data_IF_131467043971
#
_entry.id   IF_131467043971
#
_cell.length_a   1.000
_cell.length_b   1.000
_cell.length_c   1.000
_cell.angle_alpha   90.00
_cell.angle_beta   90.00
_cell.angle_gamma   90.00
#
_symmetry.space_group_name_H-M   'P 1'
#
loop_
_entity.id
_entity.type
_entity.pdbx_description
1 polymer ?
#
# COMPACT_ATOMS: atom_id res chain seq x y z
N UNK A 1 -2.43 -4.81 13.78
CA UNK A 1 -2.35 -5.83 12.75
C UNK A 1 -1.44 -5.43 11.90
N UNK A 2 -1.48 -6.08 11.24
CA UNK A 2 0.18 -6.47 10.60
C UNK A 2 1.04 -7.31 10.53
N UNK A 3 1.41 -7.87 11.66
CA UNK A 3 2.07 -8.64 11.99
C UNK A 3 2.65 -9.73 11.90
N UNK A 4 1.43 -10.54 11.09
CA UNK A 4 1.82 -12.22 11.05
C UNK A 4 2.39 -11.63 9.28
N UNK A 5 1.86 -10.60 9.32
CA UNK A 5 2.08 -10.76 7.65
C UNK A 5 3.29 -9.97 7.00
N UNK A 6 4.12 -9.10 8.24
CA UNK A 6 5.00 -8.53 7.87
C UNK A 6 6.01 -9.81 8.35
N UNK A 7 6.16 -10.54 9.68
CA UNK A 7 6.88 -11.51 9.96
C UNK A 7 7.12 -12.96 8.54
N UNK A 8 6.00 -13.40 8.11
CA UNK A 8 5.84 -13.75 6.89
C UNK A 8 6.79 -13.37 5.67
N UNK A 9 6.73 -12.29 5.39
CA UNK A 9 7.47 -11.34 4.31
C UNK A 9 8.86 -11.30 4.52
N UNK A 10 9.02 -10.89 6.14
CA UNK A 10 10.72 -10.88 6.47
C UNK A 10 11.41 -12.58 6.40
N UNK A 11 10.48 -13.53 6.59
CA UNK A 11 10.95 -15.19 6.58
C UNK A 11 11.05 -15.31 4.53
N UNK A 12 10.09 -14.91 3.49
CA UNK A 12 10.40 -15.10 2.44
C UNK A 12 11.52 -14.58 1.49
N UNK A 13 12.29 -13.41 2.67
CA UNK A 13 13.66 -12.69 2.32
C UNK A 13 14.46 -13.42 2.92
N UNK A 14 14.66 -13.81 4.22
CA UNK A 14 15.34 -14.59 4.95
C UNK A 14 15.90 -15.53 5.34
N UNK A 15 14.99 -16.63 5.30
CA UNK A 15 14.74 -17.80 5.63
C UNK A 15 14.91 -18.34 6.51
N UNK A 16 14.48 -17.37 7.39
CA UNK A 16 14.90 -17.61 9.08
C UNK A 16 13.48 -18.67 9.63
N UNK A 17 13.36 -19.91 9.33
CA UNK A 17 12.75 -20.36 10.35
C UNK A 17 12.61 -20.71 11.78
N UNK A 18 13.50 -20.25 12.68
CA UNK A 18 13.47 -20.11 13.74
C UNK A 18 13.12 -19.00 14.36
N UNK A 19 13.14 -18.03 13.79
CA UNK A 19 12.39 -16.73 14.23
C UNK A 19 10.71 -16.62 13.81
N UNK A 20 10.27 -17.47 13.05
CA UNK A 20 8.65 -17.88 12.62
C UNK A 20 8.37 -18.73 14.12
N UNK A 21 9.29 -19.51 14.23
CA UNK A 21 8.62 -20.26 15.96
C UNK A 21 8.61 -20.26 16.74
N UNK A 22 9.62 -18.87 17.22
CA UNK A 22 9.30 -18.48 18.08
C UNK A 22 8.53 -17.28 18.59
N UNK A 23 7.88 -16.54 17.08
CA UNK A 23 7.23 -15.61 17.50
C UNK A 23 5.83 -15.98 17.05
N UNK A 24 5.60 -17.40 16.25
CA UNK A 24 4.07 -18.20 15.80
C UNK A 24 3.24 -18.05 17.24
N UNK A 25 3.29 -18.35 18.72
CA UNK A 25 2.66 -18.20 19.31
C UNK A 25 2.16 -16.57 19.64
N UNK A 26 3.07 -16.20 19.63
CA UNK A 26 2.51 -14.56 19.88
C UNK A 26 1.95 -14.00 18.87
N UNK A 27 2.20 -14.00 17.33
CA UNK A 27 1.40 -14.09 16.49
C UNK A 27 -0.10 -14.10 16.44
N UNK A 28 -0.50 -15.74 17.27
CA UNK A 28 -1.48 -16.33 17.19
C UNK A 28 -2.33 -15.77 18.12
N UNK A 29 -1.86 -14.85 19.58
CA UNK A 29 -2.34 -14.74 20.57
C UNK A 29 -2.90 -13.04 19.87
N UNK A 30 -2.13 -12.17 19.85
CA UNK A 30 -2.18 -11.09 18.57
C UNK A 30 -3.42 -11.10 17.95
N UNK A 31 -3.63 -12.25 16.72
CA UNK A 31 -4.71 -12.64 16.05
C UNK A 31 -6.04 -13.31 17.32
N UNK A 32 -5.83 -13.62 17.74
CA UNK A 32 -7.12 -14.28 18.57
C UNK A 32 -7.74 -13.15 19.69
N UNK A 33 -6.98 -11.80 20.03
CA UNK A 33 -7.17 -10.73 20.71
C UNK A 33 -8.24 -9.71 20.06
N UNK A 34 -7.85 -9.52 18.86
CA UNK A 34 -8.25 -8.87 17.24
C UNK A 34 -10.18 -9.88 17.26
N UNK A 35 -9.37 -10.77 16.95
CA UNK A 35 -10.82 -11.49 17.21
C UNK A 35 -11.98 -11.14 18.12
N UNK A 36 -11.37 -11.62 19.61
CA UNK A 36 -12.57 -11.02 20.40
C UNK A 36 -12.65 -9.77 20.92
N UNK A 37 -12.06 -8.27 20.36
CA UNK A 37 -12.57 -7.08 20.68
C UNK A 37 -13.03 -6.88 19.53
N UNK A 38 -12.85 -7.06 18.47
CA UNK A 38 -13.17 -6.08 17.24
C UNK A 38 -14.22 -7.34 16.27
N UNK A 39 -14.32 -8.25 15.92
CA UNK A 39 -14.99 -9.09 15.53
C UNK A 39 -16.39 -9.09 16.07
N UNK A 40 -17.48 -8.99 15.23
CA UNK A 40 -19.07 -9.16 15.76
C UNK A 40 -19.58 -10.77 15.36
N UNK A 41 -20.71 -10.79 15.67
CA UNK A 41 -21.86 -12.17 14.70
C UNK A 41 -22.13 -11.83 13.23
N UNK A 42 -21.27 -10.58 12.76
CA UNK A 42 -21.55 -10.59 11.12
C UNK A 42 -20.45 -11.48 10.75
N UNK A 43 -19.73 -10.87 11.26
CA UNK A 43 -18.34 -12.20 11.31
C UNK A 43 -17.25 -11.22 10.18
N UNK A 44 -17.65 -9.51 10.33
CA UNK A 44 -16.71 -8.73 10.12
C UNK A 44 -15.90 -7.87 11.17
N UNK A 45 -14.83 -7.63 11.30
CA UNK A 45 -13.76 -6.54 12.12
C UNK A 45 -14.17 -5.23 11.78
N UNK A 46 -14.83 -4.16 12.89
CA UNK A 46 -15.14 -2.83 12.78
C UNK A 46 -13.61 -2.08 13.45
N UNK A 47 -13.23 -1.16 13.01
CA UNK A 47 -12.27 -0.32 13.81
C UNK A 47 -13.03 1.45 13.74
N UNK A 48 -12.54 2.18 14.49
CA UNK A 48 -12.30 3.94 14.66
C UNK A 48 -11.30 3.95 13.34
N UNK A 49 -12.22 5.11 12.99
CA UNK A 49 -11.00 5.56 11.67
C UNK A 49 -9.90 6.20 12.39
N UNK A 50 -9.49 6.97 13.72
CA UNK A 50 -7.99 7.19 13.99
C UNK A 50 -7.24 6.11 14.34
N UNK A 51 -7.97 4.89 14.62
CA UNK A 51 -7.23 4.09 15.13
C UNK A 51 -6.87 3.23 13.58
N UNK A 52 -7.74 3.47 12.65
CA UNK A 52 -6.71 3.15 10.96
C UNK A 52 -6.02 3.98 10.30
N UNK A 53 -5.60 4.87 11.30
CA UNK A 53 -4.65 6.32 10.99
C UNK A 53 -5.48 6.90 9.88
N UNK A 54 -6.65 7.10 10.06
CA UNK A 54 -7.39 7.95 8.75
C UNK A 54 -8.55 8.67 10.01
N UNK A 55 -8.10 9.91 9.99
CA UNK A 55 -8.80 11.01 10.81
C UNK A 55 -9.43 11.61 10.21
N UNK A 56 -10.71 11.98 10.80
CA UNK A 56 -11.26 12.53 9.88
C UNK A 56 -11.91 12.26 8.88
N UNK A 57 -12.33 11.54 8.10
CA UNK A 57 -12.33 10.59 7.30
C UNK A 57 -14.28 10.85 7.12
N UNK A 58 -14.25 10.55 5.59
CA UNK A 58 -16.04 11.08 5.84
C UNK A 58 -16.67 10.29 6.45
N UNK A 59 -16.36 8.97 5.84
CA UNK A 59 -17.26 7.59 6.56
C UNK A 59 -17.11 7.85 8.05
N UNK A 60 -15.62 8.16 8.65
CA UNK A 60 -15.80 8.17 10.07
C UNK A 60 -16.80 8.92 11.01
N UNK A 61 -17.07 10.40 10.24
CA UNK A 61 -18.19 11.30 10.64
C UNK A 61 -19.74 10.90 10.84
N UNK A 62 -19.87 9.92 9.84
CA UNK A 62 -20.94 8.73 9.79
C UNK A 62 -21.60 7.68 11.11
N UNK A 63 -20.80 7.76 11.52
CA UNK A 63 -21.00 7.04 13.27
C UNK A 63 -20.17 7.42 14.14
N UNK A 64 -21.06 7.76 15.30
CA UNK A 64 -20.40 7.79 16.90
C UNK A 64 -18.70 7.22 16.85
N UNK A 65 -18.17 8.00 17.25
CA UNK A 65 -16.89 7.97 17.22
C UNK A 65 -15.75 7.34 16.52
N UNK A 66 -16.15 7.49 15.45
CA UNK A 66 -15.77 7.13 14.05
C UNK A 66 -15.73 5.50 13.67
N UNK A 67 -16.70 4.75 14.37
CA UNK A 67 -16.86 3.16 14.32
C UNK A 67 -17.68 2.77 12.58
N UNK A 68 -16.54 1.57 12.55
CA UNK A 68 -17.23 1.24 10.77
C UNK A 68 -16.63 0.13 10.73
N UNK A 69 -17.18 -0.88 9.77
CA UNK A 69 -16.36 -2.21 9.67
C UNK A 69 -16.33 -1.40 8.23
N UNK A 70 -14.41 -1.36 8.18
CA UNK A 70 -13.52 -0.70 6.90
C UNK A 70 -12.87 -1.84 6.45
N UNK A 71 -13.05 -1.67 4.52
CA UNK A 71 -11.70 -2.67 3.80
C UNK A 71 -10.55 -2.68 4.05
N UNK A 72 -10.34 -1.52 4.84
CA UNK A 72 -8.66 -1.72 6.07
C UNK A 72 -8.38 -3.08 6.36
N UNK A 73 -9.27 -2.72 7.93
CA UNK A 73 -9.46 -3.31 8.90
C UNK A 73 -9.28 -5.00 8.74
N UNK A 74 -10.31 -5.24 7.75
CA UNK A 74 -10.90 -6.66 7.17
C UNK A 74 -10.07 -6.93 6.17
N UNK A 75 -9.13 -6.51 5.59
CA UNK A 75 -8.47 -6.98 4.35
C UNK A 75 -6.57 -7.14 5.49
N UNK A 76 -6.70 -6.23 6.42
CA UNK A 76 -5.32 -6.71 7.54
C UNK A 76 -5.29 -7.90 8.28
N UNK A 77 -6.87 -8.59 8.51
CA UNK A 77 -7.34 -9.37 9.14
C UNK A 77 -7.34 -11.04 8.27
N UNK A 78 -7.39 -10.28 7.25
CA UNK A 78 -7.27 -11.40 6.25
C UNK A 78 -6.03 -11.62 5.69
N UNK A 79 -5.24 -10.45 5.55
CA UNK A 79 -3.87 -10.87 5.49
C UNK A 79 -2.89 -11.74 6.47
N UNK A 80 -3.33 -11.20 8.13
CA UNK A 80 -2.72 -11.82 9.16
C UNK A 80 -3.33 -13.32 8.98
N UNK A 81 -4.56 -13.98 8.96
CA UNK A 81 -4.72 -15.01 9.08
C UNK A 81 -3.90 -15.65 7.75
N UNK A 82 -3.93 -15.19 6.42
CA UNK A 82 -3.17 -15.61 5.23
C UNK A 82 -1.85 -16.30 5.67
N UNK A 83 -0.97 -15.19 6.33
CA UNK A 83 0.20 -15.43 6.97
C UNK A 83 0.41 -16.45 7.95
N UNK A 84 -0.53 -16.22 9.49
CA UNK A 84 -0.49 -17.44 10.13
C UNK A 84 -0.53 -18.74 9.56
N UNK A 85 -1.42 -18.88 8.54
CA UNK A 85 -1.80 -20.29 8.15
C UNK A 85 -0.30 -20.91 7.30
N UNK A 86 0.41 -19.63 6.52
CA UNK A 86 1.59 -20.28 5.70
C UNK A 86 2.83 -20.10 6.93
N UNK A 87 2.98 -19.59 7.96
CA UNK A 87 3.82 -19.70 9.33
C UNK A 87 3.07 -20.76 9.65
N UNK A 88 2.40 -21.30 10.44
CA UNK A 88 1.82 -22.75 10.73
C UNK A 88 2.22 -23.81 10.18
N UNK A 89 2.23 -23.89 8.71
CA UNK A 89 2.61 -25.12 8.12
C UNK A 89 3.96 -25.32 7.88
N UNK A 90 4.97 -23.89 8.19
CA UNK A 90 6.60 -23.70 7.92
C UNK A 90 7.09 -24.47 9.27
N UNK A 91 6.03 -24.16 10.44
CA UNK A 91 6.33 -24.42 11.33
C UNK A 91 6.04 -25.36 12.14
N UNK A 92 5.85 -26.89 11.06
CA UNK A 92 5.07 -28.22 11.14
C UNK A 92 3.77 -28.32 12.18
N UNK A 93 2.72 -26.93 11.79
CA UNK A 93 1.57 -27.12 12.62
C UNK A 93 0.46 -27.31 11.89
N UNK A 94 0.57 -28.21 11.19
CA UNK A 94 -0.65 -28.33 9.66
C UNK A 94 -1.87 -28.30 10.28
N UNK A 95 -3.05 -28.59 11.54
CA UNK A 95 -3.79 -28.70 11.36
C UNK A 95 -4.27 -26.94 12.17
N UNK A 96 -3.41 -26.40 12.86
CA UNK A 96 -3.47 -24.68 12.98
C UNK A 96 -3.40 -23.80 11.37
N UNK A 97 -2.60 -24.39 10.29
CA UNK A 97 -2.41 -23.84 9.62
C UNK A 97 -3.72 -23.83 8.51
N UNK A 98 -4.76 -25.61 8.59
CA UNK A 98 -5.98 -25.58 8.13
C UNK A 98 -6.64 -24.42 8.73
N UNK A 99 -7.03 -24.36 9.95
CA UNK A 99 -7.57 -23.63 10.70
C UNK A 99 -7.91 -22.10 10.40
N UNK A 100 -6.65 -22.00 9.96
CA UNK A 100 -6.24 -20.13 9.69
C UNK A 100 -6.77 -19.85 8.47
N UNK A 101 -6.45 -20.64 7.19
CA UNK A 101 -6.98 -20.89 6.21
C UNK A 101 -8.20 -20.94 5.95
N UNK A 102 -9.08 -21.76 6.87
CA UNK A 102 -10.35 -21.71 6.58
C UNK A 102 -11.25 -20.03 7.28
N UNK A 103 -9.91 -19.80 7.92
CA UNK A 103 -10.45 -18.35 8.56
C UNK A 103 -10.55 -17.16 7.43
N UNK A 104 -9.55 -17.13 6.64
CA UNK A 104 -9.23 -16.13 5.95
C UNK A 104 -10.22 -16.49 4.76
N UNK A 105 -10.19 -17.72 3.91
CA UNK A 105 -11.29 -17.65 3.20
C UNK A 105 -12.55 -17.41 3.84
N UNK A 106 -13.00 -17.87 4.80
CA UNK A 106 -14.01 -17.20 5.00
C UNK A 106 -14.47 -15.66 5.62
N UNK A 107 -13.40 -15.01 5.43
CA UNK A 107 -13.21 -13.58 5.40
C UNK A 107 -13.70 -12.55 4.28
N UNK A 108 -12.40 -13.61 3.08
CA UNK A 108 -12.31 -13.30 2.20
C UNK A 108 -13.95 -13.20 1.67
N UNK A 109 -14.46 -14.05 1.31
CA UNK A 109 -16.11 -14.37 1.05
C UNK A 109 -16.83 -13.15 1.46
N UNK A 110 -16.40 -12.84 3.16
CA UNK A 110 -17.48 -11.68 3.72
C UNK A 110 -16.88 -10.67 3.04
N UNK A 111 -15.65 -10.01 2.80
CA UNK A 111 -15.02 -8.72 2.12
C UNK A 111 -15.80 -8.42 1.14
N UNK A 112 -15.57 -9.68 0.15
CA UNK A 112 -16.28 -9.52 -1.58
C UNK A 112 -17.78 -9.19 -1.17
N UNK A 113 -18.45 -9.93 -0.52
CA UNK A 113 -19.98 -9.89 -0.12
C UNK A 113 -20.75 -8.62 0.61
N UNK A 114 -19.63 -8.02 1.32
CA UNK A 114 -20.37 -6.91 2.59
C UNK A 114 -20.09 -5.86 2.20
N UNK A 115 -18.29 -5.86 1.64
CA UNK A 115 -18.11 -4.32 1.24
C UNK A 115 -17.70 -3.67 0.13
N UNK A 116 -18.14 -4.83 -0.78
CA UNK A 116 -18.14 -3.77 -2.20
C UNK A 116 -19.45 -3.74 -2.36
N UNK A 117 -19.88 -2.41 -2.86
CA UNK A 117 -20.86 -1.69 -3.50
C UNK A 117 -21.03 -2.06 -4.51
N UNK A 118 -21.60 -2.60 -5.08
CA UNK A 118 -22.25 -2.56 -6.33
C UNK A 118 -22.99 -1.50 -7.15
N UNK A 119 -23.45 -0.37 -6.36
CA UNK A 119 -24.01 0.40 -7.05
C UNK A 119 -22.63 1.48 -7.50
N UNK A 120 -22.25 1.55 -6.59
CA UNK A 120 -20.34 2.58 -6.66
C UNK A 120 -19.40 1.58 -7.65
N UNK A 121 -19.09 0.46 -7.59
CA UNK A 121 -18.48 -0.43 -8.21
C UNK A 121 -17.20 -0.21 -7.30
N UNK A 122 -16.74 -0.24 -6.06
CA UNK A 122 -15.95 0.12 -4.97
C UNK A 122 -16.44 -0.73 -3.76
N UNK A 123 -14.97 -0.61 -2.82
CA UNK A 123 -15.24 -1.44 -1.39
C UNK A 123 -15.31 -0.12 -0.75
N UNK A 124 -16.41 -0.11 -0.28
CA UNK A 124 -16.47 1.15 0.95
C UNK A 124 -16.78 0.58 2.64
N UNK A 125 -16.75 1.87 3.25
CA UNK A 125 -16.99 1.71 4.71
C UNK A 125 -18.48 1.51 5.19
N UNK A 126 -18.99 0.63 5.94
CA UNK A 126 -20.36 0.38 6.72
C UNK A 126 -20.22 1.09 7.81
N UNK A 127 -20.99 2.58 8.02
CA UNK A 127 -20.38 2.82 9.50
C UNK A 127 -21.58 2.59 10.78
N UNK A 128 -20.91 2.06 11.79
CA UNK A 128 -21.48 1.79 12.82
C UNK A 128 -22.75 2.74 13.73
N UNK A 129 -23.31 2.75 13.09
CA UNK A 129 -24.56 3.79 13.36
C UNK A 129 -26.45 3.56 13.08
N UNK A 130 -26.28 2.30 13.69
CA UNK A 130 -27.41 1.39 13.87
C UNK A 130 -27.82 0.74 12.12
N UNK A 131 -27.12 1.42 11.32
CA UNK A 131 -28.02 0.91 9.32
C UNK A 131 -26.81 0.14 8.99
N UNK A 132 -26.86 -0.67 8.49
CA UNK A 132 -26.30 -1.50 7.45
C UNK A 132 -26.35 -0.98 5.83
N UNK A 133 -26.59 0.18 6.07
CA UNK A 133 -25.68 1.13 4.70
C UNK A 133 -24.10 1.64 4.32
N UNK A 134 -24.05 1.53 3.13
CA UNK A 134 -22.72 2.01 2.86
C UNK A 134 -22.12 3.64 3.38
N UNK A 135 -21.09 4.01 3.53
CA UNK A 135 -21.05 5.58 3.41
C UNK A 135 -21.07 5.79 1.83
N UNK A 136 -22.18 7.26 2.01
CA UNK A 136 -21.83 7.63 0.41
C UNK A 136 -20.62 7.99 -0.47
N UNK A 137 -19.25 7.96 0.22
CA UNK A 137 -18.06 8.16 -0.49
C UNK A 137 -17.41 7.16 -0.66
N UNK A 138 -16.68 7.28 -1.85
CA UNK A 138 -15.60 6.46 -2.10
C UNK A 138 -14.24 7.28 -1.77
N UNK A 139 -14.03 6.30 -1.21
CA UNK A 139 -12.39 6.34 -0.11
C UNK A 139 -11.27 5.73 -0.91
N UNK A 140 -10.03 6.11 -0.60
CA UNK A 140 -9.07 5.56 -1.23
C UNK A 140 -8.57 4.34 -0.56
N UNK A 141 -8.66 4.12 0.58
CA UNK A 141 -8.68 2.97 1.71
C UNK A 141 -9.75 1.93 0.60
N UNK A 142 -10.56 2.08 -0.15
CA UNK A 142 -11.41 1.08 -0.64
C UNK A 142 -10.61 0.25 -1.69
N UNK A 143 -9.31 0.66 -1.73
CA UNK A 143 -8.11 0.18 -2.90
C UNK A 143 -7.34 -1.02 -1.94
N UNK A 144 -7.24 -0.88 -0.64
CA UNK A 144 -6.61 -2.22 0.16
C UNK A 144 -6.76 -3.32 0.04
N UNK A 145 -8.33 -4.21 -0.43
CA UNK A 145 -8.21 -4.94 -0.73
C UNK A 145 -7.31 -5.39 -1.73
N UNK A 146 -6.94 -4.56 -3.06
CA UNK A 146 -6.19 -5.07 -3.71
C UNK A 146 -4.37 -5.28 -3.19
N UNK A 147 -4.24 -4.84 -1.91
CA UNK A 147 -3.18 -5.15 -1.54
C UNK A 147 -2.94 -6.05 -0.98
N UNK A 148 -3.97 -7.47 -0.82
CA UNK A 148 -3.80 -8.55 -0.44
C UNK A 148 -4.41 -9.76 -1.26
N UNK A 149 -4.86 -9.05 -2.65
CA UNK A 149 -5.32 -10.03 -3.82
C UNK A 149 -6.93 -10.87 -3.53
N UNK A 150 -7.29 -9.91 -2.33
CA UNK A 150 -9.07 -10.22 -2.23
C UNK A 150 -9.80 -10.65 -3.30
N UNK A 151 -10.09 -9.36 -4.02
CA UNK A 151 -10.97 -8.77 -5.24
C UNK A 151 -10.98 -9.84 -6.39
N UNK A 152 -11.91 -10.25 -6.67
CA UNK A 152 -12.30 -10.77 -8.17
C UNK A 152 -11.90 -10.33 -8.74
N UNK A 153 -11.90 -10.83 -9.96
CA UNK A 153 -11.67 -9.63 -11.20
C UNK A 153 -12.34 -8.57 -12.21
N UNK A 154 -13.36 -9.50 -11.48
CA UNK A 154 -14.67 -7.94 -12.33
C UNK A 154 -14.92 -7.19 -11.31
N UNK A 155 -14.27 -7.08 -10.05
CA UNK A 155 -14.32 -6.04 -9.36
C UNK A 155 -13.24 -5.15 -9.93
N UNK A 156 -12.32 -5.06 -10.67
CA UNK A 156 -11.00 -4.28 -11.37
C UNK A 156 -11.36 -2.89 -11.64
N UNK A 157 -13.09 -2.89 -11.91
CA UNK A 157 -13.53 -1.94 -12.48
C UNK A 157 -12.96 -0.30 -11.60
N UNK A 158 -13.24 -0.95 -10.73
CA UNK A 158 -12.56 0.56 -9.44
C UNK A 158 -11.73 1.21 -9.43
N UNK A 159 -10.48 0.81 -9.95
CA UNK A 159 -9.46 1.06 -11.07
C UNK A 159 -9.51 2.34 -11.45
N UNK A 160 -10.45 2.05 -12.65
CA UNK A 160 -10.93 3.64 -12.98
C UNK A 160 -10.79 5.12 -12.57
N UNK A 161 -11.94 4.59 -11.07
CA UNK A 161 -11.92 5.81 -10.24
C UNK A 161 -10.41 6.63 -9.46
N UNK A 162 -9.54 5.55 -9.55
CA UNK A 162 -7.91 6.29 -9.47
C UNK A 162 -7.56 7.22 -10.65
N UNK A 163 -7.88 7.20 -11.89
CA UNK A 163 -7.45 7.77 -12.63
C UNK A 163 -8.67 8.90 -13.22
N UNK A 164 -10.05 9.41 -12.62
CA UNK A 164 -10.95 9.78 -12.99
C UNK A 164 -10.41 10.88 -11.97
N UNK A 165 -10.97 12.15 -13.00
CA UNK A 165 -10.50 13.55 -11.73
C UNK A 165 -11.46 14.04 -10.92
N UNK A 166 -12.79 13.66 -11.32
CA UNK A 166 -14.06 13.46 -10.28
C UNK A 166 -13.36 12.90 -9.36
N UNK A 167 -12.78 11.80 -9.67
CA UNK A 167 -12.45 10.43 -8.30
C UNK A 167 -11.26 11.10 -7.62
N UNK A 168 -10.56 10.37 -8.01
CA UNK A 168 -9.16 10.52 -7.09
C UNK A 168 -8.12 11.05 -7.69
N UNK A 169 -8.05 11.36 -8.95
CA UNK A 169 -6.99 11.32 -9.43
C UNK A 169 -6.41 13.40 -9.74
N UNK A 170 -5.43 13.64 -9.14
CA UNK A 170 -4.88 15.17 -8.78
C UNK A 170 -2.93 14.84 -8.95
N UNK A 171 -2.88 16.24 -8.75
CA UNK A 171 -1.30 16.44 -9.33
C UNK A 171 -0.14 15.73 -8.51
N UNK A 172 -0.89 16.32 -7.51
CA UNK A 172 0.73 15.70 -6.45
C UNK A 172 0.19 14.18 -5.36
N UNK A 173 -0.84 13.87 -5.98
CA UNK A 173 -0.72 12.35 -5.12
C UNK A 173 -2.55 11.94 -5.63
N UNK A 174 -3.37 11.31 -5.10
CA UNK A 174 -4.25 10.40 -4.88
C UNK A 174 -4.93 11.11 -3.64
N UNK A 175 -6.36 11.65 -3.92
CA UNK A 175 -7.09 12.39 -2.96
C UNK A 175 -7.52 11.40 -1.83
N UNK A 176 -7.72 11.44 -0.56
CA UNK A 176 -8.11 10.52 0.18
C UNK A 176 -9.35 9.75 0.02
N UNK A 177 -10.34 10.89 -0.62
CA UNK A 177 -11.71 10.67 -0.73
C UNK A 177 -12.33 11.23 -2.16
N UNK A 178 -12.83 10.84 -3.16
CA UNK A 178 -13.03 11.29 -4.26
C UNK A 178 -13.55 12.62 -4.13
N UNK A 179 -13.22 13.30 -5.26
CA UNK A 179 -13.36 14.47 -5.40
C UNK A 179 -15.07 15.25 -5.62
N UNK A 180 -15.73 14.23 -6.16
CA UNK A 180 -16.90 14.20 -6.84
C UNK A 180 -17.63 14.62 -5.28
N UNK A 181 -17.41 14.42 -3.92
CA UNK A 181 -18.09 13.49 -2.76
C UNK A 181 -18.23 15.07 -1.99
N UNK A 182 -19.44 15.47 -1.92
CA UNK A 182 -19.88 16.78 -1.26
C UNK A 182 -18.93 17.11 -0.25
N UNK A 183 -18.75 16.58 1.01
CA UNK A 183 -17.89 16.95 1.89
C UNK A 183 -16.02 16.10 1.42
N UNK A 184 -15.63 16.58 0.51
CA UNK A 184 -14.48 16.60 0.29
C UNK A 184 -13.64 18.07 0.08
N UNK A 185 -12.52 18.35 1.15
CA UNK A 185 -12.22 19.58 1.62
C UNK A 185 -10.74 19.38 1.93
N UNK A 186 -10.02 20.49 1.10
CA UNK A 186 -8.32 20.93 1.62
C UNK A 186 -8.56 21.88 2.45
N UNK A 187 -8.01 21.56 3.53
CA UNK A 187 -8.49 22.95 4.65
C UNK A 187 -7.08 23.02 5.28
N UNK A 188 -6.31 24.00 5.52
CA UNK A 188 -5.29 24.46 6.58
C UNK A 188 -5.50 24.96 7.95
N UNK A 189 -6.77 24.97 8.08
CA UNK A 189 -7.52 24.84 9.42
C UNK A 189 -8.28 23.57 10.13
N UNK A 190 -8.24 23.90 11.14
CA UNK A 190 -9.04 22.47 12.53
C UNK A 190 -7.78 21.52 12.73
N UNK A 191 -8.57 20.30 12.36
CA UNK A 191 -7.68 18.98 12.44
C UNK A 191 -6.41 18.73 11.47
N UNK A 192 -5.12 18.08 12.60
CA UNK A 192 -4.00 18.04 11.54
C UNK A 192 -4.08 17.06 10.27
N UNK A 193 -5.06 15.97 10.91
CA UNK A 193 -4.73 14.56 9.97
C UNK A 193 -6.58 14.28 9.85
N UNK A 194 -5.79 15.29 8.54
CA UNK A 194 -7.45 15.37 7.49
C UNK A 194 -7.83 13.99 6.43
N UNK A 195 -8.36 12.83 6.72
CA UNK A 195 -8.80 12.24 5.50
C UNK A 195 -9.85 12.26 4.71
N UNK A 196 -10.20 13.83 4.74
CA UNK A 196 -11.84 14.25 3.58
C UNK A 196 -11.27 14.68 2.00
N UNK A 197 -9.75 14.69 2.03
CA UNK A 197 -9.23 15.66 0.92
C UNK A 197 -8.02 15.14 0.88
N UNK A 198 -7.05 15.82 1.38
CA UNK A 198 -5.51 15.67 1.12
C UNK A 198 -5.17 14.91 0.86
N UNK A 199 -3.96 14.67 0.09
CA UNK A 199 -2.92 13.80 -0.26
C UNK A 199 -2.67 12.91 0.90
N UNK A 200 -2.27 11.77 0.96
CA UNK A 200 -1.69 10.98 2.30
C UNK A 200 -0.11 9.90 1.85
N UNK A 201 0.91 10.41 1.60
CA UNK A 201 2.00 9.28 0.58
C UNK A 201 2.12 8.11 1.52
N UNK A 202 1.17 7.72 2.59
CA UNK A 202 0.91 7.19 3.43
C UNK A 202 0.16 5.82 2.69
N UNK A 203 -1.13 6.65 2.44
CA UNK A 203 -2.09 5.53 1.75
C UNK A 203 -1.56 5.47 -0.24
N UNK A 204 -1.23 6.41 -0.78
CA UNK A 204 -0.46 6.37 -1.72
C UNK A 204 0.46 5.17 -2.16
N UNK A 205 1.24 4.71 -1.29
CA UNK A 205 2.40 4.07 -1.09
C UNK A 205 1.19 2.14 -1.33
N UNK A 206 0.56 2.57 0.13
CA UNK A 206 0.07 1.27 -0.45
C UNK A 206 -0.97 0.99 -1.41
N UNK A 207 -1.83 2.09 -2.20
CA UNK A 207 -2.38 1.88 -3.71
C UNK A 207 -0.97 1.73 -4.61
N UNK A 208 -0.17 1.98 -4.19
CA UNK A 208 0.91 1.56 -5.26
C UNK A 208 0.84 -0.09 -5.49
N UNK A 209 1.62 -0.06 -4.07
CA UNK A 209 1.71 -1.31 -3.70
C UNK A 209 0.59 -2.38 -4.25
N UNK A 210 -0.47 -2.52 -3.95
CA UNK A 210 -1.79 -2.82 -4.71
C UNK A 210 -2.06 -2.77 -5.92
N UNK A 211 -1.55 -1.83 -7.02
CA UNK A 211 -1.56 -2.01 -8.06
C UNK A 211 -0.55 -2.82 -8.20
N UNK A 212 0.77 -2.84 -8.14
CA UNK A 212 2.14 -3.49 -8.33
C UNK A 212 1.57 -5.01 -7.75
N UNK A 213 0.40 -5.40 -6.99
CA UNK A 213 -0.28 -7.07 -6.66
C UNK A 213 -1.14 -7.22 -7.86
N UNK A 214 -1.78 -6.08 -8.20
CA UNK A 214 -2.90 -6.33 -9.48
C UNK A 214 -2.06 -6.54 -10.46
N UNK A 215 -1.04 -6.18 -10.70
CA UNK A 215 -0.24 -6.45 -12.66
C UNK A 215 0.36 -8.37 -11.93
N UNK A 216 0.59 -8.88 -10.64
CA UNK A 216 1.14 -9.98 -10.77
C UNK A 216 0.17 -11.18 -10.64
N UNK A 217 -0.90 -10.40 -10.28
CA UNK A 217 -1.99 -11.82 -9.48
C UNK A 217 -3.10 -11.93 -10.64
N UNK A 218 -3.52 -10.88 -11.50
CA UNK A 218 -4.84 -10.56 -11.98
C UNK A 218 -4.32 -10.70 -13.83
N UNK A 219 -4.68 -11.73 -14.32
CA UNK A 219 -4.59 -12.19 -16.14
C UNK A 219 -4.73 -10.78 -16.76
N UNK A 220 -6.01 -9.90 -16.80
CA UNK A 220 -6.37 -9.08 -17.75
C UNK A 220 -6.53 -7.52 -17.11
N UNK A 221 -5.38 -6.98 -16.64
CA UNK A 221 -5.49 -5.75 -16.24
C UNK A 221 -6.02 -4.81 -16.53
N UNK A 222 -6.84 -3.91 -16.15
CA UNK A 222 -7.61 -2.39 -16.77
C UNK A 222 -6.87 -1.11 -17.02
N UNK A 223 -5.91 -1.05 -15.78
CA UNK A 223 -4.50 -0.28 -15.66
C UNK A 223 -3.50 -0.51 -16.48
N UNK A 224 -2.63 0.45 -16.91
CA UNK A 224 -1.30 0.07 -17.36
C UNK A 224 -0.17 0.13 -16.45
N UNK A 225 1.10 -0.31 -17.21
CA UNK A 225 2.56 -0.15 -16.72
C UNK A 225 2.85 1.44 -16.65
N UNK A 226 1.89 2.37 -17.43
CA UNK A 226 2.27 3.69 -17.84
C UNK A 226 1.69 4.35 -16.12
N UNK A 227 0.38 3.67 -16.38
CA UNK A 227 -0.13 4.14 -15.07
C UNK A 227 0.28 4.40 -13.95
N UNK A 228 0.65 3.13 -13.29
CA UNK A 228 1.70 2.45 -11.95
C UNK A 228 2.66 3.44 -12.37
N UNK A 229 3.71 3.82 -13.40
CA UNK A 229 4.80 4.80 -13.61
C UNK A 229 4.59 5.85 -13.04
N UNK A 230 3.67 6.12 -13.85
CA UNK A 230 2.96 7.62 -13.46
C UNK A 230 2.62 8.20 -12.24
N UNK A 231 2.26 7.38 -11.48
CA UNK A 231 1.59 7.71 -10.19
C UNK A 231 2.70 6.85 -9.03
N UNK A 232 3.64 6.63 -9.33
CA UNK A 232 4.68 6.44 -8.78
C UNK A 232 6.21 7.44 -9.08
N UNK A 233 5.85 8.29 -10.37
CA UNK A 233 6.61 9.34 -10.49
C UNK A 233 6.11 10.92 -9.54
N UNK A 234 4.82 10.83 -9.40
CA UNK A 234 3.88 12.09 -8.68
C UNK A 234 4.17 11.76 -7.47
N UNK A 235 4.12 10.67 -6.40
CA UNK A 235 4.80 9.91 -5.55
C UNK A 235 6.20 10.23 -5.06
N UNK A 236 6.61 10.09 -5.89
CA UNK A 236 8.48 10.59 -6.00
C UNK A 236 8.46 12.01 -5.68
N UNK A 237 7.95 12.44 -6.84
CA UNK A 237 8.28 14.17 -7.08
C UNK A 237 7.34 14.81 -6.03
N UNK A 238 6.55 14.94 -5.41
CA UNK A 238 5.80 15.29 -4.34
C UNK A 238 7.00 15.40 -3.08
N UNK A 239 7.69 14.33 -2.66
CA UNK A 239 8.58 14.53 -1.45
C UNK A 239 9.66 15.65 -1.51
N UNK A 240 8.99 16.66 -1.41
CA UNK A 240 10.14 17.78 -1.80
C UNK A 240 9.43 19.04 -1.33
N UNK A 241 10.34 20.25 -0.83
CA UNK A 241 9.62 21.88 -0.70
C UNK A 241 11.09 22.66 -1.49
N UNK A 242 10.33 23.53 -1.86
CA UNK A 242 11.29 24.87 -2.13
C UNK A 242 11.91 25.76 -0.74
N UNK A 243 13.32 25.67 -0.91
CA UNK A 243 13.91 26.53 0.11
C UNK A 243 13.54 27.91 0.38
N UNK A 244 13.95 28.54 1.14
CA UNK A 244 13.92 30.05 1.02
C UNK A 244 14.91 30.71 -0.11
N UNK A 245 15.61 30.23 -0.40
CA UNK A 245 16.33 30.35 -2.06
C UNK A 245 16.14 29.92 -3.10
N UNK A 246 14.73 29.16 -3.10
CA UNK A 246 13.94 28.52 -4.23
C UNK A 246 14.87 26.74 -4.43
N UNK A 247 15.57 26.46 -4.23
CA UNK A 247 16.41 25.04 -3.76
C UNK A 247 15.08 24.36 -3.69
N UNK A 248 15.51 23.13 -4.51
CA UNK A 248 14.55 21.47 -4.15
C UNK A 248 15.22 21.00 -3.04
N UNK A 249 14.66 20.67 -1.75
CA UNK A 249 15.03 20.27 -0.98
C UNK A 249 14.30 19.11 -0.55
N UNK A 250 14.14 17.49 -0.10
CA UNK A 250 13.86 16.25 -0.24
C UNK A 250 12.78 16.48 1.27
N UNK A 251 11.65 16.58 1.26
CA UNK A 251 11.41 17.04 2.37
C UNK A 251 9.82 15.28 2.39
N UNK A 252 9.83 15.20 3.21
CA UNK A 252 8.46 14.35 3.93
C UNK A 252 7.78 14.52 5.02
N UNK A 253 6.09 14.66 5.27
CA UNK A 253 5.80 15.10 5.72
C UNK A 253 4.13 14.06 5.66
N UNK A 254 2.79 14.89 6.41
CA UNK A 254 2.19 13.86 6.55
C UNK A 254 0.89 14.03 5.55
N UNK A 255 0.62 14.38 5.19
CA UNK A 255 -0.22 15.39 3.93
C UNK A 255 -0.42 16.64 3.22
N UNK A 256 -0.46 16.49 1.91
CA UNK A 256 -0.33 17.13 0.80
C UNK A 256 -1.50 17.68 0.32
N UNK A 257 -1.65 19.05 0.08
CA UNK A 257 -2.55 19.57 -1.09
C UNK A 257 -2.29 18.88 -2.22
N UNK A 258 -3.35 18.02 -2.87
CA UNK A 258 -3.31 17.27 -3.75
C UNK A 258 -3.30 18.15 -5.22
N UNK A 259 -3.58 18.97 -5.19
CA UNK A 259 -3.37 20.47 -6.38
C UNK A 259 -1.97 21.42 -6.40
N UNK A 260 -1.71 21.87 -5.40
CA UNK A 260 -0.41 22.74 -5.15
C UNK A 260 0.79 22.21 -4.89
N UNK A 261 0.83 20.58 -4.30
CA UNK A 261 1.74 20.27 -3.69
C UNK A 261 2.48 20.74 -2.14
N UNK A 262 1.26 21.83 -1.76
CA UNK A 262 2.18 22.22 -0.52
C UNK A 262 1.89 21.12 0.81
N UNK A 263 2.80 21.11 1.71
CA UNK A 263 2.46 20.23 2.89
C UNK A 263 1.97 21.15 4.13
N UNK A 264 0.42 20.46 4.11
CA UNK A 264 -0.64 21.06 5.46
C UNK A 264 -0.35 20.86 6.35
N UNK A 265 -0.10 19.92 7.05
CA UNK A 265 0.81 20.09 8.37
C UNK A 265 2.14 21.24 8.72
N UNK A 266 2.43 21.12 7.69
CA UNK A 266 3.94 22.17 7.75
C UNK A 266 3.10 23.90 7.47
N UNK A 267 1.96 23.90 6.62
CA UNK A 267 1.53 25.08 6.58
C UNK A 267 0.67 25.55 7.55
N UNK A 268 -0.06 24.79 8.39
CA UNK A 268 -0.75 25.38 9.32
C UNK A 268 0.23 26.09 10.53
N UNK A 269 1.32 26.21 10.32
CA UNK A 269 1.81 26.72 11.16
C UNK A 269 2.68 27.97 11.02
N UNK A 270 0.91 28.42 10.01
CA UNK A 270 0.70 30.03 9.99
C UNK A 270 0.65 30.83 11.60
N UNK A 271 -0.21 29.86 12.41
CA UNK A 271 -0.52 29.93 13.60
C UNK A 271 0.56 30.09 14.40
N UNK A 272 1.91 29.54 14.07
CA UNK A 272 3.09 29.46 15.24
C UNK A 272 3.88 30.86 14.61
N UNK A 273 3.71 31.06 13.40
CA UNK A 273 4.37 32.57 12.76
C UNK A 273 3.19 33.79 13.51
N UNK A 274 2.23 33.41 13.86
CA UNK A 274 1.72 34.37 14.57
C UNK A 274 1.51 34.62 15.89
N UNK A 275 2.27 33.19 16.75
CA UNK A 275 2.15 33.18 18.20
C UNK A 275 0.94 32.68 18.79
N UNK A 276 0.06 32.23 17.92
CA UNK A 276 -0.97 31.13 18.25
C UNK A 276 -0.74 29.90 18.55
N UNK A 277 0.36 29.34 18.09
CA UNK A 277 0.89 28.15 18.18
C UNK A 277 1.47 27.55 19.60
N UNK A 278 1.18 26.47 20.21
CA UNK A 278 1.72 26.39 21.60
C UNK A 278 3.19 25.23 20.89
N UNK A 279 4.12 25.54 21.77
CA UNK A 279 5.66 25.22 21.69
C UNK A 279 5.27 23.78 21.96
N UNK A 280 4.61 22.84 22.89
CA UNK A 280 4.35 21.76 23.06
C UNK A 280 3.97 20.69 22.10
N UNK A 281 2.92 21.82 20.78
CA UNK A 281 2.74 20.60 19.69
C UNK A 281 3.97 20.96 18.28
N UNK A 282 5.03 20.98 18.77
CA UNK A 282 5.96 21.08 17.78
C UNK A 282 6.35 22.32 17.38
N UNK A 283 7.38 22.48 16.26
CA UNK A 283 8.19 23.29 15.80
C UNK A 283 7.18 23.50 14.07
N UNK A 284 8.53 24.54 13.44
CA UNK A 284 7.93 24.61 12.22
C UNK A 284 8.88 23.26 10.95
N UNK A 285 9.28 22.32 11.78
CA UNK A 285 9.56 20.99 11.05
C UNK A 285 8.66 19.87 11.59
N UNK A 286 7.90 20.33 12.76
CA UNK A 286 6.65 19.13 12.71
C UNK A 286 6.39 18.16 11.50
N UNK A 287 6.44 17.13 11.62
CA UNK A 287 5.76 16.41 11.02
C UNK A 287 7.10 15.66 9.27
N UNK A 288 7.90 16.63 9.81
CA UNK A 288 9.77 16.96 8.97
C UNK A 288 10.20 15.25 9.07
N UNK A 289 10.36 14.50 7.94
CA UNK A 289 10.50 13.33 8.35
C UNK A 289 9.99 12.44 8.94
N UNK A 290 8.97 12.12 8.47
CA UNK A 290 7.44 11.56 8.87
C UNK A 290 7.67 10.21 8.05
N UNK A 291 7.42 9.27 8.68
CA UNK A 291 7.90 7.88 8.65
C UNK A 291 6.86 7.29 7.54
N UNK A 292 7.18 7.27 5.92
CA UNK A 292 6.64 6.11 5.14
C UNK A 292 7.25 5.42 4.57
N UNK A 293 8.25 4.59 5.13
CA UNK A 293 9.56 4.11 4.61
C UNK A 293 8.91 3.05 3.82
N UNK A 294 8.31 2.78 3.06
CA UNK A 294 8.23 1.98 1.99
C UNK A 294 7.97 2.10 0.56
N UNK A 295 8.71 2.99 0.40
CA UNK A 295 9.82 4.05 -1.28
C UNK A 295 10.55 2.76 -1.86
N UNK A 296 11.22 2.29 -1.11
CA UNK A 296 12.24 0.86 -1.22
C UNK A 296 11.72 -0.33 -1.73
N UNK A 297 10.79 -0.38 -1.42
CA UNK A 297 9.83 -1.56 -1.37
C UNK A 297 8.74 -0.86 -3.17
N UNK A 298 8.50 -0.19 -3.15
CA UNK A 298 7.56 0.47 -3.95
C UNK A 298 8.75 0.22 -5.68
N UNK A 299 10.27 0.28 -5.15
CA UNK A 299 11.13 0.43 -6.35
C UNK A 299 11.64 -1.32 -6.50
N UNK A 300 12.05 -1.93 -5.32
CA UNK A 300 12.02 -3.09 -5.57
C UNK A 300 11.00 -4.74 -6.16
N UNK A 301 10.37 -4.65 -5.21
CA UNK A 301 9.26 -5.48 -5.04
C UNK A 301 7.87 -5.15 -6.01
N UNK A 302 7.64 -3.51 -6.67
CA UNK A 302 6.77 -2.92 -7.01
C UNK A 302 7.48 -2.60 -8.22
N UNK A 303 8.57 -1.73 -8.84
CA UNK A 303 8.69 -1.52 -10.47
C UNK A 303 9.59 -2.33 -10.80
N UNK A 304 10.81 -2.85 -10.05
CA UNK A 304 11.44 -3.94 -10.71
C UNK A 304 10.92 -5.38 -10.20
N UNK A 305 9.81 -5.47 -9.36
CA UNK A 305 8.96 -6.55 -9.46
C UNK A 305 9.85 -7.78 -8.71
N UNK A 306 10.54 -7.96 -7.83
CA UNK A 306 11.52 -8.49 -7.13
C UNK A 306 10.55 -9.39 -6.11
N UNK A 307 9.90 -10.41 -6.01
CA UNK A 307 9.22 -11.07 -5.08
C UNK A 307 9.54 -12.61 -4.65
N UNK A 308 10.29 -12.88 -3.77
CA UNK A 308 10.16 -14.16 -3.25
C UNK A 308 9.10 -15.16 -3.35
N UNK A 309 9.00 -16.20 -3.24
CA UNK A 309 7.86 -17.41 -3.32
C UNK A 309 8.16 -18.38 -2.15
N UNK A 310 7.66 -19.00 -1.72
CA UNK A 310 7.24 -20.07 -0.50
C UNK A 310 8.12 -21.01 -1.14
N UNK A 311 8.62 -21.44 -2.16
CA UNK A 311 8.85 -22.44 -3.40
C UNK A 311 10.50 -22.43 -3.53
N UNK A 312 11.06 -20.94 -2.41
CA UNK A 312 12.38 -20.72 -2.71
C UNK A 312 12.60 -19.81 -4.18
N UNK A 313 11.50 -20.00 -5.23
CA UNK A 313 11.60 -19.30 -6.32
C UNK A 313 11.83 -17.95 -6.19
N UNK A 314 11.93 -16.91 -7.06
CA UNK A 314 12.17 -15.39 -6.74
C UNK A 314 11.66 -14.90 -8.45
N UNK A 315 10.44 -14.77 -8.54
CA UNK A 315 9.82 -13.36 -9.59
C UNK A 315 10.59 -12.34 -9.77
N UNK A 316 10.88 -11.76 -10.73
CA UNK A 316 10.94 -10.57 -11.34
C UNK A 316 10.41 -10.58 -12.26
N UNK A 317 9.20 -9.76 -12.37
CA UNK A 317 8.52 -9.19 -13.09
C UNK A 317 8.60 -7.54 -13.20
N UNK A 318 9.23 -6.89 -13.49
CA UNK A 318 9.86 -5.28 -14.24
C UNK A 318 8.06 -4.62 -14.49
N UNK A 319 7.75 -3.59 -14.18
CA UNK A 319 6.50 -2.74 -14.63
C UNK A 319 6.96 -1.14 -14.77
N UNK A 320 7.97 -1.67 -15.88
CA UNK A 320 8.52 -0.49 -16.38
C UNK A 320 7.95 -0.57 -17.77
N UNK A 321 7.15 0.59 -18.53
CA UNK A 321 6.44 0.59 -20.06
C UNK A 321 7.81 0.14 -20.86
N UNK A 322 7.79 -0.16 -21.99
CA UNK A 322 8.03 -0.42 -23.39
C UNK A 322 9.00 0.97 -23.62
N UNK A 323 9.71 1.11 -23.69
CA UNK A 323 10.28 2.12 -24.36
C UNK A 323 10.61 3.76 -23.50
N UNK A 324 9.69 3.60 -21.93
CA UNK A 324 10.11 4.58 -21.49
C UNK A 324 11.59 4.75 -20.85
N UNK A 325 12.45 4.46 -20.69
CA UNK A 325 13.54 4.20 -20.27
C UNK A 325 14.80 3.42 -21.00
N UNK A 326 15.99 4.14 -21.60
CA UNK A 326 17.49 3.66 -22.23
C UNK A 326 17.81 2.76 -21.45
N UNK A 327 17.64 2.87 -20.59
CA UNK A 327 18.54 2.50 -19.46
C UNK A 327 18.06 2.11 -17.90
N UNK A 328 18.45 1.14 -17.50
CA UNK A 328 18.26 1.12 -15.64
C UNK A 328 19.05 0.13 -15.43
N UNK A 329 19.21 0.11 -14.14
CA UNK A 329 20.23 -0.83 -12.99
C UNK A 329 19.10 -0.88 -11.72
N UNK A 330 19.12 -1.86 -11.04
CA UNK A 330 18.58 -2.36 -9.63
C UNK A 330 19.95 -3.55 -9.62
N UNK A 331 20.84 -2.81 -8.39
CA UNK A 331 21.69 -3.53 -8.14
C UNK A 331 22.05 -4.40 -6.60
N UNK A 332 22.49 -5.19 -6.65
CA UNK A 332 23.23 -5.77 -4.89
C UNK A 332 21.81 -6.11 -4.41
N UNK A 333 20.41 -6.84 -4.99
CA UNK A 333 19.21 -6.97 -3.63
C UNK A 333 19.42 -8.19 -3.45
N UNK A 334 19.98 -8.17 -1.62
CA UNK A 334 19.69 -9.57 -1.13
C UNK A 334 18.42 -9.96 -1.08
N UNK A 335 18.18 -11.39 -1.25
CA UNK A 335 16.86 -12.11 -1.23
C UNK A 335 16.99 -13.59 -1.17
N UNK A 336 16.87 -14.34 -0.71
CA UNK A 336 16.64 -15.55 0.11
C UNK A 336 18.48 -16.13 -0.07
N UNK A 337 19.81 -15.56 0.30
CA UNK A 337 20.91 -15.80 0.09
C UNK A 337 21.57 -15.69 -0.93
N UNK A 338 20.59 -14.87 -1.95
CA UNK A 338 20.93 -14.92 -3.25
C UNK A 338 21.35 -13.28 -3.27
N UNK A 339 22.68 -12.76 -4.34
CA UNK A 339 21.94 -11.45 -4.25
C UNK A 339 22.24 -11.16 -5.74
N UNK A 340 21.04 -10.18 -6.32
CA UNK A 340 20.42 -10.22 -7.76
C UNK A 340 20.74 -8.66 -8.31
N UNK A 341 21.25 -8.98 -9.32
CA UNK A 341 21.35 -7.65 -10.16
C UNK A 341 20.47 -7.49 -11.28
N UNK A 342 20.25 -6.49 -12.04
CA UNK A 342 18.70 -6.37 -12.94
C UNK A 342 19.23 -5.24 -13.29
N UNK A 343 19.71 -5.30 -15.00
CA UNK A 343 20.12 -4.34 -15.86
C UNK A 343 19.47 -4.14 -17.18
N UNK A 344 19.21 -3.14 -17.52
CA UNK A 344 18.43 -2.96 -18.96
C UNK A 344 19.18 -1.81 -19.43
N UNK A 345 20.24 -1.85 -20.30
CA UNK A 345 20.59 -1.35 -21.25
C UNK A 345 20.66 -1.28 -23.08
N UNK A 346 19.43 -0.51 -23.45
CA UNK A 346 18.62 -0.71 -24.75
C UNK A 346 20.08 -0.76 -25.96
N UNK A 347 20.96 0.14 -25.60
CA UNK A 347 22.60 0.38 -26.36
C UNK A 347 23.72 -0.79 -25.66
N UNK A 348 23.56 -1.29 -25.05
CA UNK A 348 24.59 -1.88 -24.22
C UNK A 348 26.27 -0.94 -24.08
N UNK A 349 25.88 0.11 -23.77
CA UNK A 349 26.91 1.14 -23.59
C UNK A 349 27.03 1.72 -22.45
N UNK A 350 26.05 1.64 -21.25
CA UNK A 350 25.56 2.52 -19.83
C UNK A 350 26.57 1.76 -19.02
N UNK A 351 25.81 0.61 -19.12
CA UNK A 351 26.73 -0.40 -17.70
C UNK A 351 27.77 -1.21 -17.93
N UNK A 352 28.28 -1.25 -19.22
CA UNK A 352 29.52 -2.36 -20.08
C UNK A 352 29.08 -3.67 -20.05
N UNK A 353 27.88 -4.27 -19.65
CA UNK A 353 27.38 -5.54 -19.53
C UNK A 353 26.70 -6.30 -20.44
N UNK A 354 26.60 -5.41 -21.83
CA UNK A 354 25.90 -5.98 -22.77
C UNK A 354 24.58 -5.35 -23.16
N UNK A 355 24.24 -5.87 -24.02
CA UNK A 355 22.85 -4.43 -24.65
C UNK A 355 21.65 -5.32 -24.44
N UNK A 356 20.39 -4.87 -23.69
CA UNK A 356 19.48 -5.67 -23.24
C UNK A 356 18.96 -5.72 -22.11
N UNK A 357 18.17 -6.62 -21.44
CA UNK A 357 17.73 -6.78 -20.53
C UNK A 357 18.57 -7.68 -19.25
N UNK A 358 18.76 -7.89 -18.55
CA UNK A 358 20.10 -8.57 -17.79
C UNK A 358 19.87 -9.43 -16.52
N UNK A 359 19.73 -10.29 -16.53
CA UNK A 359 19.18 -10.47 -14.96
C UNK A 359 20.43 -11.28 -14.43
N UNK A 360 21.14 -10.99 -13.22
CA UNK A 360 22.44 -11.46 -12.86
C UNK A 360 21.55 -12.29 -11.01
N UNK A 361 22.27 -12.92 -10.91
CA UNK A 361 22.21 -13.92 -9.01
C UNK A 361 23.79 -14.25 -8.77
N UNK A 362 24.01 -13.72 -7.70
CA UNK A 362 25.66 -13.94 -7.57
C UNK A 362 26.63 -14.02 -8.79
N UNK A 363 26.55 -12.59 -9.50
CA UNK A 363 27.15 -12.27 -10.62
C UNK A 363 27.32 -13.42 -11.78
N UNK A 364 26.57 -14.44 -11.67
CA UNK A 364 26.36 -15.32 -12.87
C UNK A 364 25.20 -14.80 -13.47
N UNK A 365 25.03 -14.55 -14.56
CA UNK A 365 24.12 -14.49 -15.61
C UNK A 365 23.22 -15.33 -16.20
N UNK A 366 22.22 -15.09 -15.13
CA UNK A 366 20.66 -15.90 -15.49
C UNK A 366 20.06 -15.94 -16.42
N UNK A 367 19.67 -14.63 -17.07
CA UNK A 367 18.91 -14.59 -18.09
C UNK A 367 19.37 -12.99 -19.10
N UNK A 368 19.27 -13.00 -20.32
CA UNK A 368 19.88 -12.12 -20.87
C UNK A 368 19.05 -12.28 -21.57
N UNK A 369 18.60 -11.16 -22.17
CA UNK A 369 16.83 -10.99 -23.71
C UNK A 369 17.00 -9.34 -24.05
N UNK A 370 16.28 -9.34 -25.18
CA UNK A 370 16.40 -7.81 -26.07
C UNK A 370 15.67 -7.11 -25.56
N UNK A 371 14.07 -7.47 -24.57
CA UNK A 371 13.02 -6.65 -23.83
C UNK A 371 12.64 -7.36 -22.78
N UNK A 372 12.61 -5.85 -21.73
CA UNK A 372 12.01 -6.20 -20.24
C UNK A 372 11.10 -6.92 -20.32
N UNK A 373 10.77 -8.23 -19.54
CA UNK A 373 9.98 -9.40 -19.35
C UNK A 373 9.99 -10.03 -18.05
N UNK A 374 8.76 -11.12 -18.03
CA UNK A 374 8.93 -11.53 -15.90
C UNK A 374 10.33 -12.63 -16.69
N UNK A 375 11.26 -13.05 -15.24
CA UNK A 375 12.11 -14.06 -15.35
C UNK A 375 11.91 -14.67 -14.39
N UNK A 376 12.16 -16.02 -13.98
CA UNK A 376 11.63 -16.71 -12.10
C UNK A 376 12.91 -17.68 -12.25
N UNK A 377 13.69 -16.87 -11.03
CA UNK A 377 14.92 -17.58 -10.69
C UNK A 377 14.62 -18.78 -9.80
N UNK A 378 15.25 -20.02 -10.06
CA UNK A 378 15.10 -21.17 -9.38
C UNK A 378 15.92 -21.79 -8.36
#
# INVERSE_FOLDING_TARGET
FGAADAIYNYYLIHNDKMLLADLYPKLKDNFAKWEEEKRDSTGMFWQVDDRDGMEMSVSGHLSEGGRGYRPTINSYMYGEAVALAKIASIVDRDMEARTYQKKADKLKGIINRRLWDKQADFYKVIPLNGKMEFSYARELLGYIPWFYNIPPDNYSIAWKQLFDSKGFEAAYGPTTVEQRCPDFKISYEGHECQWNGPSWPYLTSMTLAAMANYFNSYDSPIITKKDYLSLLNIYSNSHRILSVNNDTICWIDENINPYTGDWISRTRLKSWKNGTWDDSKGGVERGKDYNHSSFCNLIISGLMGVRPQEDGSIIINPLVPDGCWDYFCLDNVYCQGKTITIIFDKKGKKYGRGKGFIVYVDDKCLSHTTRVQKVVIR
#
